data_IF_558409727838
#
_entry.id   IF_558409727838
#
_cell.length_a   1.000
_cell.length_b   1.000
_cell.length_c   1.000
_cell.angle_alpha   90.00
_cell.angle_beta   90.00
_cell.angle_gamma   90.00
#
_symmetry.space_group_name_H-M   'P 1'
#
loop_
_entity.id
_entity.type
_entity.pdbx_description
1 polymer ?
#
# COMPACT_ATOMS: atom_id res chain seq x y z
N UNK A 1 10.58 3.27 -27.35
CA UNK A 1 9.51 2.86 -26.24
C UNK A 1 8.28 3.14 -25.39
N UNK A 2 7.89 4.47 -25.37
CA UNK A 2 7.04 5.18 -24.25
C UNK A 2 5.51 5.35 -25.29
N UNK A 3 5.65 5.42 -26.42
CA UNK A 3 4.70 5.90 -27.40
C UNK A 3 4.13 4.42 -27.82
N UNK A 4 4.68 2.93 -27.72
CA UNK A 4 4.40 1.80 -28.02
C UNK A 4 3.95 1.25 -26.76
N UNK A 5 4.14 1.47 -25.50
CA UNK A 5 3.42 1.35 -23.98
C UNK A 5 2.05 1.95 -23.91
N UNK A 6 2.23 3.35 -24.96
CA UNK A 6 0.78 3.62 -24.56
C UNK A 6 -0.14 3.45 -25.63
N UNK A 7 0.51 2.94 -26.84
CA UNK A 7 -0.72 2.56 -27.84
C UNK A 7 -1.21 0.97 -27.70
N UNK A 8 -0.16 0.14 -27.02
CA UNK A 8 -0.44 -1.34 -26.61
C UNK A 8 -0.44 -1.65 -25.66
N UNK A 9 -0.70 -0.60 -24.35
CA UNK A 9 -0.65 -1.03 -22.91
C UNK A 9 0.77 -1.23 -22.55
N UNK A 10 0.21 -1.96 -21.21
CA UNK A 10 1.43 -2.68 -20.08
C UNK A 10 1.79 -3.73 -20.51
N UNK A 11 3.08 -4.01 -20.80
CA UNK A 11 3.28 -5.15 -21.01
C UNK A 11 4.95 -5.49 -20.62
N UNK A 12 4.79 -7.36 -19.91
CA UNK A 12 6.42 -7.66 -19.38
C UNK A 12 7.55 -7.61 -20.42
N UNK A 13 8.68 -6.98 -19.68
CA UNK A 13 10.26 -6.62 -20.38
C UNK A 13 11.27 -6.93 -19.70
N UNK A 14 12.34 -8.00 -20.66
CA UNK A 14 13.44 -8.65 -20.09
C UNK A 14 14.84 -7.70 -20.37
N UNK A 15 15.65 -7.04 -19.56
CA UNK A 15 16.67 -6.46 -19.74
C UNK A 15 17.89 -7.36 -19.39
N UNK A 16 18.64 -7.49 -20.02
CA UNK A 16 19.91 -8.58 -20.49
C UNK A 16 21.35 -7.95 -20.98
N UNK A 17 22.13 -8.06 -20.47
CA UNK A 17 23.71 -7.91 -20.84
C UNK A 17 23.75 -8.99 -21.97
N UNK A 18 23.50 -10.43 -22.34
CA UNK A 18 23.78 -10.79 -22.67
C UNK A 18 23.29 -11.14 -23.71
N UNK A 19 23.39 -11.25 -24.95
CA UNK A 19 23.12 -10.75 -26.18
C UNK A 19 22.41 -12.10 -27.07
N UNK A 20 23.48 -13.40 -26.89
CA UNK A 20 23.48 -14.59 -27.83
C UNK A 20 22.73 -15.35 -27.30
N UNK A 21 21.70 -15.26 -25.97
CA UNK A 21 21.13 -16.32 -25.30
C UNK A 21 19.55 -15.77 -25.62
N UNK A 22 19.50 -15.50 -26.43
CA UNK A 22 17.61 -14.89 -27.20
C UNK A 22 16.42 -16.11 -26.45
N UNK A 23 17.20 -17.06 -27.11
CA UNK A 23 15.67 -18.15 -27.03
C UNK A 23 15.58 -18.26 -25.13
N UNK A 24 16.84 -18.16 -24.72
CA UNK A 24 16.25 -18.37 -23.13
C UNK A 24 16.00 -17.37 -22.31
N UNK A 25 16.47 -15.91 -23.14
CA UNK A 25 15.40 -14.64 -22.66
C UNK A 25 14.28 -14.71 -23.06
N UNK A 26 13.93 -15.09 -24.02
CA UNK A 26 12.33 -15.66 -24.90
C UNK A 26 11.25 -16.02 -23.63
N UNK A 27 11.90 -17.71 -23.03
CA UNK A 27 11.22 -18.10 -22.38
C UNK A 27 11.24 -17.72 -20.83
N UNK A 28 12.33 -17.23 -20.40
CA UNK A 28 12.08 -16.24 -19.35
C UNK A 28 11.10 -15.78 -19.34
N UNK A 29 10.66 -14.60 -20.17
CA UNK A 29 9.66 -13.33 -20.47
C UNK A 29 8.53 -14.26 -20.30
N UNK A 30 7.87 -15.39 -20.88
CA UNK A 30 6.96 -16.11 -21.12
C UNK A 30 6.48 -16.42 -19.42
N UNK A 31 7.48 -16.63 -18.69
CA UNK A 31 7.65 -17.43 -17.07
C UNK A 31 6.73 -16.56 -16.54
N UNK A 32 7.17 -14.67 -16.37
CA UNK A 32 7.10 -13.57 -15.88
C UNK A 32 5.84 -13.56 -15.77
N UNK A 33 4.82 -13.53 -14.40
CA UNK A 33 3.30 -13.99 -14.66
C UNK A 33 2.90 -11.99 -14.73
N UNK A 34 1.81 -12.04 -15.06
CA UNK A 34 0.89 -10.87 -15.71
C UNK A 34 0.62 -9.98 -14.19
N UNK A 35 0.92 -8.91 -14.41
CA UNK A 35 1.10 -7.75 -12.87
C UNK A 35 -0.77 -7.43 -12.55
N UNK A 36 -1.24 -8.06 -13.38
CA UNK A 36 -2.91 -8.12 -13.04
C UNK A 36 -3.09 -8.89 -12.03
N UNK A 37 -4.18 -8.77 -11.02
CA UNK A 37 -4.50 -9.97 -9.63
C UNK A 37 -3.22 -10.39 -9.06
N UNK A 38 -2.28 -9.77 -9.29
CA UNK A 38 -0.84 -10.10 -8.47
C UNK A 38 -0.97 -9.30 -7.61
N UNK A 39 -0.95 -10.22 -5.87
CA UNK A 39 -0.76 -9.32 -4.76
C UNK A 39 0.67 -9.36 -4.34
N UNK A 40 1.48 -8.28 -4.02
CA UNK A 40 2.61 -8.00 -3.72
C UNK A 40 2.82 -6.73 -3.01
N UNK A 41 1.87 -6.91 -2.00
CA UNK A 41 1.86 -5.94 -0.80
C UNK A 41 2.98 -6.70 0.45
N UNK A 42 1.75 -8.19 0.38
CA UNK A 42 3.02 -9.47 1.10
C UNK A 42 4.25 -9.74 1.15
N UNK A 43 4.60 -8.93 0.19
CA UNK A 43 6.49 -9.34 0.04
C UNK A 43 7.34 -7.70 0.63
N UNK A 44 6.26 -6.91 0.18
CA UNK A 44 7.11 -5.32 0.72
C UNK A 44 6.83 -5.22 1.95
N UNK A 45 5.45 -5.47 2.89
CA UNK A 45 5.39 -5.03 3.98
C UNK A 45 6.48 -5.34 5.09
N UNK A 46 6.67 -4.56 6.35
CA UNK A 46 7.44 -4.85 7.59
C UNK A 46 6.73 -5.89 8.01
N UNK A 47 7.49 -6.89 8.10
CA UNK A 47 7.40 -8.29 9.14
C UNK A 47 6.51 -7.77 10.22
N UNK A 48 7.30 -7.35 11.57
CA UNK A 48 7.16 -6.94 12.28
C UNK A 48 6.25 -4.94 12.53
N UNK A 49 5.22 -5.38 13.81
CA UNK A 49 5.24 -3.97 14.12
C UNK A 49 6.13 -2.81 14.52
N UNK A 50 6.12 -1.65 14.31
CA UNK A 50 7.53 -0.62 14.64
C UNK A 50 7.15 0.72 14.91
N UNK A 51 7.64 1.96 15.63
CA UNK A 51 6.84 3.16 15.71
C UNK A 51 7.70 3.74 14.87
N UNK A 52 7.25 4.89 14.70
CA UNK A 52 7.92 6.47 14.20
C UNK A 52 7.28 7.25 14.66
N UNK A 53 8.28 8.49 14.96
CA UNK A 53 7.79 9.88 15.67
C UNK A 53 7.97 9.49 17.71
N UNK A 54 7.69 11.02 17.87
CA UNK A 54 7.88 11.09 19.45
C UNK A 54 6.60 10.39 20.00
N UNK A 55 7.03 9.71 21.12
CA UNK A 55 5.67 9.42 22.06
C UNK A 55 4.88 10.17 22.35
N UNK A 56 5.22 11.34 22.66
CA UNK A 56 4.58 12.80 23.37
C UNK A 56 3.54 13.83 21.82
N UNK A 57 3.90 13.15 21.02
CA UNK A 57 2.93 14.22 19.77
C UNK A 57 1.45 13.98 20.00
N UNK A 58 1.30 14.66 19.38
CA UNK A 58 -0.34 15.37 20.15
C UNK A 58 -1.55 14.20 19.15
N UNK A 59 -0.89 13.26 17.64
CA UNK A 59 -1.47 12.68 16.90
C UNK A 59 -1.59 11.46 16.55
N UNK A 60 -1.85 10.04 16.91
CA UNK A 60 -1.54 9.00 17.15
C UNK A 60 -2.03 8.34 15.40
N UNK A 61 -1.05 8.06 14.76
CA UNK A 61 -1.76 6.87 13.63
C UNK A 61 -1.59 5.94 13.51
N UNK A 62 -2.39 4.78 13.16
CA UNK A 62 -2.07 3.35 12.91
C UNK A 62 -1.68 3.60 11.44
N UNK A 63 -0.66 2.93 10.87
CA UNK A 63 -0.70 2.72 9.64
C UNK A 63 -0.82 1.37 9.07
N UNK A 64 -1.20 0.70 7.72
CA UNK A 64 -1.41 -0.31 7.27
C UNK A 64 -0.30 -0.27 6.49
N UNK A 65 0.99 -1.43 6.19
CA UNK A 65 1.97 -1.26 5.58
C UNK A 65 1.58 -2.48 4.49
N UNK A 66 1.65 -1.31 3.41
CA UNK A 66 1.36 -2.40 1.80
C UNK A 66 2.45 -2.18 1.15
N UNK A 67 3.74 -1.22 1.19
CA UNK A 67 4.28 -0.92 0.46
C UNK A 67 4.55 0.48 0.63
N UNK A 68 4.85 0.71 2.51
CA UNK A 68 4.72 2.25 2.34
C UNK A 68 6.02 2.88 1.49
N UNK A 69 6.21 4.07 1.69
CA UNK A 69 6.88 4.73 1.63
C UNK A 69 7.53 5.79 2.28
N UNK A 70 8.95 5.42 2.76
CA UNK A 70 8.98 6.26 4.41
C UNK A 70 9.38 7.75 4.53
N UNK A 71 9.02 8.40 3.02
CA UNK A 71 8.90 9.80 3.00
C UNK A 71 7.57 10.11 3.58
N UNK A 72 6.59 9.18 3.79
CA UNK A 72 4.91 9.53 4.01
C UNK A 72 5.12 9.72 5.07
N UNK A 73 6.33 8.60 6.23
CA UNK A 73 5.81 8.63 7.57
C UNK A 73 6.60 9.87 8.28
N UNK A 74 8.22 10.12 7.48
CA UNK A 74 8.48 11.52 7.60
C UNK A 74 8.32 12.05 7.94
N UNK A 75 6.78 12.56 7.01
CA UNK A 75 6.30 13.95 6.36
C UNK A 75 5.11 13.90 7.75
N UNK A 76 4.14 12.81 8.00
CA UNK A 76 3.25 12.43 8.99
C UNK A 76 4.01 12.86 10.47
N UNK A 77 5.21 12.16 10.67
CA UNK A 77 6.26 12.42 12.06
C UNK A 77 6.35 14.15 12.07
N UNK A 78 7.15 14.84 11.03
CA UNK A 78 7.18 16.35 10.83
C UNK A 78 5.70 17.04 11.33
N UNK A 79 4.48 16.43 10.96
CA UNK A 79 3.27 17.26 11.51
C UNK A 79 3.11 17.04 13.29
N UNK A 80 4.12 16.81 13.60
CA UNK A 80 3.93 15.88 15.16
C UNK A 80 2.59 14.66 15.16
N UNK A 81 2.73 13.84 14.58
CA UNK A 81 2.53 12.15 15.05
C UNK A 81 3.02 11.51 15.22
N UNK A 82 2.69 10.59 15.89
CA UNK A 82 3.39 8.94 16.84
C UNK A 82 2.71 8.00 15.77
N UNK A 83 3.32 7.07 15.06
CA UNK A 83 2.83 6.60 14.41
C UNK A 83 3.23 5.08 14.62
N UNK A 84 2.43 4.05 14.74
CA UNK A 84 2.78 2.71 14.90
C UNK A 84 2.15 2.21 13.47
N UNK A 85 3.31 1.60 12.40
CA UNK A 85 3.10 0.87 11.41
C UNK A 85 2.91 -0.41 11.81
N UNK A 86 2.19 -1.29 11.03
CA UNK A 86 1.53 -2.36 11.21
C UNK A 86 1.65 -3.46 10.10
N UNK A 87 2.37 -4.94 10.04
CA UNK A 87 1.85 -5.51 8.61
C UNK A 87 0.74 -5.35 7.75
N UNK A 88 0.93 -5.78 6.76
CA UNK A 88 -0.17 -5.89 5.77
C UNK A 88 -1.00 -6.71 6.18
N UNK A 89 -1.31 -7.77 6.80
CA UNK A 89 -2.54 -8.43 7.09
C UNK A 89 -2.86 -8.11 8.53
N UNK A 90 -2.71 -6.97 9.51
CA UNK A 90 -3.11 -6.74 10.44
C UNK A 90 -4.41 -6.18 10.41
N UNK A 91 -5.56 -7.17 11.81
CA UNK A 91 -6.86 -6.53 11.22
C UNK A 91 -7.12 -5.21 11.84
N UNK A 92 -8.28 -4.56 12.01
CA UNK A 92 -8.57 -3.39 12.37
C UNK A 92 -8.79 -3.36 13.67
N UNK A 93 -9.43 -4.41 14.39
CA UNK A 93 -9.28 -4.62 16.13
C UNK A 93 -8.15 -4.19 16.31
N UNK A 94 -6.77 -5.16 16.09
CA UNK A 94 -5.76 -5.14 16.37
C UNK A 94 -5.21 -4.04 16.20
N UNK A 95 -5.14 -3.11 15.30
CA UNK A 95 -5.22 -1.46 14.95
C UNK A 95 -5.92 -0.39 16.07
N UNK A 96 -6.91 -0.90 16.04
CA UNK A 96 -7.60 0.01 16.67
C UNK A 96 -7.29 -0.62 18.93
N UNK A 97 -6.56 -1.56 18.66
CA UNK A 97 -6.53 -1.52 19.93
C UNK A 97 -5.18 -0.58 20.59
N UNK A 98 -4.86 -0.24 19.75
CA UNK A 98 -3.42 0.94 20.31
C UNK A 98 -4.48 1.99 20.43
N UNK A 99 -5.49 2.35 20.66
CA UNK A 99 -6.15 3.55 20.46
C UNK A 99 -5.62 4.61 19.64
N UNK A 100 -5.67 4.76 18.33
CA UNK A 100 -5.19 5.70 17.36
C UNK A 100 -6.39 6.99 17.27
N UNK A 101 -5.20 8.16 17.04
CA UNK A 101 -7.07 9.03 16.55
C UNK A 101 -6.94 8.94 15.07
N UNK A 102 -6.24 7.96 14.21
CA UNK A 102 -6.49 7.84 12.60
C UNK A 102 -5.71 7.26 12.40
N UNK A 103 -6.41 6.30 11.02
CA UNK A 103 -5.53 5.25 10.11
C UNK A 103 -5.14 5.92 8.99
N UNK A 104 -4.18 5.02 8.88
CA UNK A 104 -3.39 5.42 7.20
C UNK A 104 -3.10 3.75 6.72
N UNK A 105 -4.05 3.96 5.65
CA UNK A 105 -3.84 2.74 4.57
C UNK A 105 -2.62 3.41 3.33
N UNK A 106 -1.45 3.05 3.79
CA UNK A 106 -0.42 2.85 2.68
C UNK A 106 -0.54 2.39 1.62
N UNK A 107 0.20 3.38 0.36
CA UNK A 107 0.60 2.54 -1.17
C UNK A 107 0.96 1.51 -0.98
N UNK A 108 0.63 0.66 -2.15
CA UNK A 108 1.37 -0.87 -2.44
C UNK A 108 1.61 -1.08 -3.79
N UNK A 109 2.79 -2.39 -4.23
CA UNK A 109 3.06 -2.40 -5.29
C UNK A 109 1.63 -3.60 -5.76
N UNK A 110 1.68 -3.94 -7.45
CA UNK A 110 0.58 -4.61 -7.94
C UNK A 110 -1.08 -4.20 -7.60
N UNK A 111 -1.98 -5.69 -7.75
CA UNK A 111 -3.32 -5.08 -7.86
C UNK A 111 -4.12 -4.87 -6.47
N UNK A 112 -4.48 -3.90 -6.70
CA UNK A 112 -5.66 -3.64 -5.53
C UNK A 112 -6.98 -4.75 -5.17
N UNK A 113 -7.40 -5.67 -6.96
CA UNK A 113 -8.54 -6.31 -6.29
C UNK A 113 -8.56 -7.62 -5.67
N UNK A 114 -7.13 -7.91 -5.36
CA UNK A 114 -7.25 -9.25 -4.71
C UNK A 114 -6.75 -8.91 -2.76
N UNK A 115 -7.07 -7.06 -2.71
CA UNK A 115 -6.26 -6.96 -0.77
C UNK A 115 -7.70 -6.75 -0.18
N UNK A 116 -7.97 -7.76 -0.24
CA UNK A 116 -9.63 -8.10 0.48
C UNK A 116 -9.43 -7.56 2.01
N UNK A 117 -8.35 -7.62 2.98
CA UNK A 117 -7.99 -7.97 4.16
C UNK A 117 -8.01 -6.31 4.47
N UNK A 118 -6.69 -5.36 3.38
CA UNK A 118 -6.98 -4.11 3.67
C UNK A 118 -8.09 -3.16 3.26
N UNK A 119 -9.15 -3.60 2.63
CA UNK A 119 -10.66 -3.52 1.63
C UNK A 119 -11.41 -3.33 2.95
N UNK A 120 -11.46 -4.51 3.78
CA UNK A 120 -11.85 -5.01 5.29
C UNK A 120 -11.80 -3.79 6.02
N UNK A 121 -10.79 -3.70 6.16
CA UNK A 121 -10.03 -2.69 7.14
C UNK A 121 -10.56 -1.21 7.19
N UNK A 122 -10.11 -0.88 5.67
CA UNK A 122 -11.28 0.27 5.39
C UNK A 122 -12.11 0.72 5.64
N UNK A 123 -13.19 -0.11 5.20
CA UNK A 123 -14.47 -0.58 5.45
C UNK A 123 -15.07 -0.34 6.87
N UNK A 124 -14.10 -1.19 8.02
CA UNK A 124 -14.51 -0.75 9.59
C UNK A 124 -14.24 -0.16 9.91
N UNK A 125 -12.76 0.90 9.66
CA UNK A 125 -12.74 2.22 9.84
C UNK A 125 -13.44 3.26 9.49
N UNK A 126 -13.89 3.18 8.23
CA UNK A 126 -15.33 4.28 7.99
C UNK A 126 -16.43 3.69 8.64
N UNK A 127 -16.53 2.63 9.09
CA UNK A 127 -17.88 2.50 9.48
C UNK A 127 -17.89 2.77 11.04
N UNK A 128 -17.28 2.61 11.94
CA UNK A 128 -16.67 3.49 12.70
C UNK A 128 -16.27 4.96 13.03
N UNK A 129 -16.68 5.10 12.13
CA UNK A 129 -16.57 7.15 11.77
C UNK A 129 -15.22 7.24 12.19
N UNK A 130 -14.10 7.08 11.97
CA UNK A 130 -12.80 7.05 12.52
C UNK A 130 -12.07 7.58 11.38
N UNK A 131 -11.28 8.80 11.31
CA UNK A 131 -10.81 9.20 10.08
C UNK A 131 -9.72 8.34 9.50
N UNK A 132 -9.75 8.46 8.11
CA UNK A 132 -9.49 7.30 7.46
C UNK A 132 -8.23 8.52 6.41
N UNK A 133 -6.21 8.10 6.21
CA UNK A 133 -6.11 8.56 5.21
C UNK A 133 -5.68 7.38 4.46
N UNK A 134 -6.23 7.05 3.04
CA UNK A 134 -5.94 5.99 2.53
C UNK A 134 -4.98 6.44 0.67
N UNK A 135 -3.73 6.15 0.39
CA UNK A 135 -4.11 6.25 -1.24
C UNK A 135 -4.02 5.32 -2.29
N UNK A 136 -4.47 5.75 -3.13
CA UNK A 136 -4.59 4.88 -4.71
C UNK A 136 -5.39 3.65 -4.97
N UNK A 137 -4.59 2.77 -4.32
CA UNK A 137 -4.77 1.34 -4.03
C UNK A 137 -6.21 0.92 -3.58
N UNK A 138 -6.12 1.37 -2.32
CA UNK A 138 -7.40 1.35 -0.83
C UNK A 138 -8.99 2.11 -1.76
N UNK A 139 -8.81 3.50 -2.16
CA UNK A 139 -9.73 4.04 -2.64
C UNK A 139 -10.40 3.84 -3.48
N UNK A 140 -9.87 2.91 -4.92
CA UNK A 140 -10.02 2.71 -6.16
C UNK A 140 -11.25 1.77 -5.83
N UNK A 141 -10.96 0.12 -4.43
CA UNK A 141 -11.48 -0.94 -4.16
C UNK A 141 -13.18 -0.54 -3.64
N UNK A 142 -12.99 0.89 -3.25
CA UNK A 142 -14.40 0.73 -1.91
C UNK A 142 -15.55 1.23 -2.69
N UNK A 143 -16.82 0.78 -2.61
CA UNK A 143 -17.70 1.15 -3.71
C UNK A 143 -18.66 2.62 -2.86
N UNK A 144 -18.27 3.13 -1.83
CA UNK A 144 -18.80 4.54 -1.52
C UNK A 144 -17.36 5.69 -1.81
N UNK A 145 -17.76 6.65 -2.91
CA UNK A 145 -17.16 7.80 -2.74
C UNK A 145 -17.43 8.84 -1.65
N UNK A 146 -17.15 8.48 -0.42
CA UNK A 146 -17.74 9.60 0.39
C UNK A 146 -16.28 10.38 0.95
N UNK A 147 -16.49 11.82 0.89
CA UNK A 147 -15.46 12.65 1.11
C UNK A 147 -14.62 12.24 2.06
N UNK A 148 -13.08 12.04 1.46
CA UNK A 148 -12.04 12.23 2.30
C UNK A 148 -11.90 13.54 3.36
N UNK A 149 -12.33 13.45 4.59
CA UNK A 149 -11.79 14.60 4.86
C UNK A 149 -10.47 14.21 5.24
N UNK A 150 -9.55 15.43 4.56
CA UNK A 150 -8.09 15.62 5.26
C UNK A 150 -8.04 15.58 6.50
N UNK A 151 -7.86 15.63 7.24
CA UNK A 151 -7.32 16.16 8.44
C UNK A 151 -6.77 17.72 8.75
N UNK A 152 -7.74 18.13 8.70
CA UNK A 152 -7.47 19.77 9.36
C UNK A 152 -7.41 20.10 10.00
#
# INVERSE_FOLDING_TARGET
>A
MVSYIRDNGAMNALISTKVDEMDSLQQQLQKVPSMKGLELASKVSTTEPYFMGDSNAYIKIAALDLGIKKNILRNLVARNAYIKVFPFDTNFETMSAWNPDGYFLSNGPGDPEPLTGPIEVASQVLAANKPLLGFVLVIKSLPCRKEFQLIK
#
